data_IF_756339304135
#
_entry.id   IF_756339304135
#
_cell.length_a   1.000
_cell.length_b   1.000
_cell.length_c   1.000
_cell.angle_alpha   90.00
_cell.angle_beta   90.00
_cell.angle_gamma   90.00
#
_symmetry.space_group_name_H-M   'P 1'
#
loop_
_entity.id
_entity.type
_entity.pdbx_description
1 polymer ?
#
# COMPACT_ATOMS: atom_id res chain seq x y z
N UNK A 1 -9.96 -44.16 -13.12
CA UNK A 1 -9.24 -42.18 -13.32
C UNK A 1 -10.97 -41.60 -13.61
N UNK A 2 -11.26 -40.64 -12.07
CA UNK A 2 -12.25 -39.44 -12.32
C UNK A 2 -11.46 -38.02 -12.62
N UNK A 3 -11.77 -37.70 -13.85
CA UNK A 3 -11.33 -36.48 -14.18
C UNK A 3 -12.40 -35.81 -13.25
N UNK A 4 -11.82 -34.56 -12.11
CA UNK A 4 -12.59 -34.15 -11.70
C UNK A 4 -13.09 -32.74 -12.54
N UNK A 5 -13.87 -32.20 -12.96
CA UNK A 5 -14.43 -30.96 -13.79
C UNK A 5 -13.35 -29.48 -12.99
N UNK A 6 -12.89 -29.06 -13.30
CA UNK A 6 -12.28 -27.86 -13.01
C UNK A 6 -13.05 -27.20 -13.04
N UNK A 7 -13.81 -26.64 -11.49
CA UNK A 7 -14.66 -25.65 -11.68
C UNK A 7 -14.44 -24.25 -11.75
N UNK A 8 -14.92 -23.79 -12.78
CA UNK A 8 -14.15 -22.25 -12.88
C UNK A 8 -15.17 -21.53 -11.91
N UNK A 9 -14.18 -21.40 -11.25
CA UNK A 9 -14.90 -20.30 -9.85
C UNK A 9 -15.16 -19.14 -10.89
N UNK A 10 -16.36 -18.55 -10.07
CA UNK A 10 -16.93 -17.19 -10.94
C UNK A 10 -16.05 -15.84 -10.24
N UNK A 11 -15.43 -16.20 -8.97
CA UNK A 11 -13.95 -15.01 -9.13
C UNK A 11 -13.04 -14.83 -9.33
N UNK A 12 -12.33 -16.09 -10.57
CA UNK A 12 -11.44 -16.00 -11.15
C UNK A 12 -11.28 -15.16 -12.26
N UNK A 13 -12.89 -15.36 -13.10
CA UNK A 13 -13.33 -14.61 -14.49
C UNK A 13 -13.30 -13.07 -13.85
N UNK A 14 -13.63 -12.71 -12.64
CA UNK A 14 -13.84 -11.32 -12.35
C UNK A 14 -12.45 -10.85 -11.98
N UNK A 15 -11.37 -12.04 -10.82
CA UNK A 15 -10.30 -11.10 -11.29
C UNK A 15 -8.87 -10.88 -12.34
N UNK A 16 -9.51 -11.38 -13.26
CA UNK A 16 -8.51 -11.78 -14.67
C UNK A 16 -9.13 -10.15 -15.59
N UNK A 17 -10.29 -10.29 -15.06
CA UNK A 17 -10.98 -8.30 -16.20
C UNK A 17 -10.52 -7.40 -15.05
N UNK A 18 -10.42 -7.10 -13.98
CA UNK A 18 -9.50 -6.09 -13.21
C UNK A 18 -8.45 -6.26 -13.32
N UNK A 19 -7.31 -7.37 -13.58
CA UNK A 19 -5.65 -6.96 -13.88
C UNK A 19 -5.82 -6.37 -15.59
N UNK A 20 -6.66 -6.92 -16.49
CA UNK A 20 -6.95 -6.10 -17.82
C UNK A 20 -7.09 -4.56 -17.56
N UNK A 21 -8.30 -4.20 -16.92
CA UNK A 21 -7.97 -2.78 -16.93
C UNK A 21 -6.93 -2.24 -16.15
N UNK A 22 -6.36 -2.77 -15.24
CA UNK A 22 -5.27 -2.04 -14.08
C UNK A 22 -3.91 -1.17 -15.35
N UNK A 23 -4.03 -1.87 -16.50
CA UNK A 23 -2.79 -1.36 -17.22
C UNK A 23 -3.46 0.19 -17.58
N UNK A 24 -4.56 0.47 -18.02
CA UNK A 24 -5.20 1.99 -18.09
C UNK A 24 -4.86 2.79 -16.57
N UNK A 25 -4.30 2.19 -15.49
CA UNK A 25 -3.86 2.88 -14.76
C UNK A 25 -2.59 3.15 -14.23
N UNK A 26 -1.45 2.65 -15.13
CA UNK A 26 -0.24 2.94 -15.42
C UNK A 26 0.13 4.02 -15.63
N UNK A 27 0.39 4.78 -15.27
CA UNK A 27 1.59 5.92 -16.58
C UNK A 27 2.42 5.27 -17.78
N UNK A 28 1.86 5.76 -18.72
CA UNK A 28 2.37 5.71 -19.82
C UNK A 28 4.27 6.10 -19.51
N UNK A 29 4.74 5.47 -20.26
CA UNK A 29 6.31 5.90 -20.64
C UNK A 29 6.34 6.85 -21.80
N UNK A 30 6.54 7.81 -21.50
CA UNK A 30 6.21 9.23 -22.23
C UNK A 30 7.52 10.30 -22.31
N UNK A 31 8.61 10.44 -23.34
CA UNK A 31 9.46 11.11 -23.03
C UNK A 31 8.98 12.39 -23.04
N UNK A 32 7.66 12.86 -23.37
CA UNK A 32 7.39 14.37 -23.19
C UNK A 32 6.62 14.92 -21.77
N UNK A 33 6.76 13.08 -20.49
CA UNK A 33 6.49 13.93 -19.00
C UNK A 33 7.75 14.36 -18.14
N UNK A 34 7.20 14.45 -17.27
CA UNK A 34 8.15 14.82 -16.58
C UNK A 34 8.56 14.20 -14.76
N UNK A 35 9.64 14.50 -14.93
CA UNK A 35 10.24 13.97 -13.27
C UNK A 35 9.11 14.09 -12.39
N UNK A 36 8.12 13.32 -11.19
CA UNK A 36 7.01 13.34 -10.53
C UNK A 36 5.57 13.10 -11.38
N UNK A 37 5.19 13.21 -12.51
CA UNK A 37 4.25 12.91 -13.31
C UNK A 37 3.66 11.44 -13.44
N UNK A 38 4.87 10.22 -12.93
CA UNK A 38 4.35 9.00 -13.12
C UNK A 38 4.12 8.53 -11.58
N UNK A 39 4.05 9.22 -10.44
CA UNK A 39 4.22 9.07 -8.85
C UNK A 39 5.14 9.78 -7.90
N UNK A 40 4.54 10.27 -6.98
CA UNK A 40 5.23 11.00 -5.84
C UNK A 40 4.97 10.03 -4.76
N UNK A 41 5.40 9.36 -3.81
CA UNK A 41 5.04 8.60 -2.53
C UNK A 41 5.70 8.99 -1.29
N UNK A 42 4.86 9.20 -0.39
CA UNK A 42 5.58 9.52 0.91
C UNK A 42 5.76 8.49 1.96
N UNK A 43 6.67 8.22 2.44
CA UNK A 43 6.38 6.65 3.12
C UNK A 43 7.07 7.56 4.55
N UNK A 44 5.59 7.44 5.72
CA UNK A 44 5.83 7.99 6.84
C UNK A 44 6.27 6.92 8.07
N UNK A 45 7.09 7.28 8.91
CA UNK A 45 7.82 6.22 9.46
C UNK A 45 9.10 5.99 9.90
N UNK A 46 9.92 5.17 10.36
CA UNK A 46 10.96 5.19 10.33
C UNK A 46 11.78 5.70 11.91
N UNK A 47 11.10 5.45 13.13
CA UNK A 47 11.40 5.64 14.43
C UNK A 47 13.24 5.21 14.71
N UNK A 48 13.53 5.45 15.67
CA UNK A 48 15.11 5.77 16.30
C UNK A 48 15.77 4.35 15.91
N UNK A 49 15.06 2.95 16.13
CA UNK A 49 15.71 1.42 15.70
C UNK A 49 15.10 1.04 14.73
N UNK A 50 13.98 1.46 14.10
CA UNK A 50 13.59 1.11 12.69
C UNK A 50 13.30 1.64 11.34
N UNK A 51 14.34 1.39 11.34
CA UNK A 51 15.08 1.93 9.65
C UNK A 51 14.75 1.42 8.67
N UNK A 52 14.52 0.19 9.03
CA UNK A 52 14.68 -0.93 7.54
C UNK A 52 13.16 -0.73 7.10
N UNK A 53 12.05 -0.97 7.62
CA UNK A 53 11.07 -0.77 7.03
C UNK A 53 10.24 0.49 6.72
N UNK A 54 10.72 1.77 6.82
CA UNK A 54 10.61 3.33 5.57
C UNK A 54 11.42 2.85 3.99
N UNK A 55 12.52 1.66 4.28
CA UNK A 55 13.84 1.85 3.70
C UNK A 55 12.63 0.73 2.38
N UNK A 56 12.37 -0.17 3.02
CA UNK A 56 11.81 -1.78 2.05
C UNK A 56 10.39 -1.03 1.15
N UNK A 57 9.44 -0.02 2.02
CA UNK A 57 8.60 0.40 1.75
C UNK A 57 8.77 1.53 0.43
N UNK A 58 9.83 2.80 0.74
CA UNK A 58 10.31 3.72 -0.21
C UNK A 58 10.83 2.83 -1.47
N UNK A 59 11.75 2.08 -1.33
CA UNK A 59 12.14 1.02 -2.14
C UNK A 59 11.79 0.44 -3.07
N UNK A 60 10.75 -0.60 -2.70
CA UNK A 60 10.00 -1.21 -3.49
C UNK A 60 8.92 -0.12 -4.02
N UNK A 61 8.55 1.21 -4.02
CA UNK A 61 7.51 1.48 -4.45
C UNK A 61 8.76 2.22 -6.06
N UNK A 62 9.98 2.62 -5.90
CA UNK A 62 10.61 3.10 -6.34
C UNK A 62 11.23 1.72 -7.65
N UNK A 63 10.96 0.77 -7.09
CA UNK A 63 11.46 -0.43 -7.83
C UNK A 63 10.00 -1.00 -8.85
N UNK A 64 8.95 -0.47 -8.68
CA UNK A 64 7.89 -1.03 -9.03
C UNK A 64 7.42 0.39 -10.63
N UNK A 65 7.81 1.68 -9.87
CA UNK A 65 7.91 2.27 -11.08
C UNK A 65 7.50 4.09 -10.65
N UNK A 66 7.28 3.99 -9.65
CA UNK A 66 7.21 5.59 -9.09
C UNK A 66 8.20 6.50 -9.38
N UNK A 67 8.05 7.90 -9.83
CA UNK A 67 9.13 8.40 -9.96
C UNK A 67 10.20 9.08 -8.52
N UNK A 68 9.84 9.34 -7.77
CA UNK A 68 9.99 9.82 -6.67
C UNK A 68 9.20 9.34 -5.16
N UNK A 69 10.11 9.00 -4.71
CA UNK A 69 9.69 8.17 -2.77
C UNK A 69 10.74 9.30 -1.77
N UNK A 70 9.67 9.51 -0.96
CA UNK A 70 9.82 10.29 -0.17
C UNK A 70 9.87 9.26 1.14
N UNK A 71 11.28 9.83 2.25
CA UNK A 71 10.94 9.29 3.34
C UNK A 71 10.98 10.21 4.40
N UNK A 72 10.01 9.75 4.87
CA UNK A 72 9.56 10.90 6.39
C UNK A 72 10.20 10.45 7.83
N UNK A 73 11.39 10.42 8.48
CA UNK A 73 11.38 10.17 9.47
C UNK A 73 11.79 10.46 11.06
N UNK A 74 12.09 10.37 11.97
CA UNK A 74 12.92 10.90 12.89
C UNK A 74 14.03 11.09 12.51
N UNK A 75 15.11 12.25 13.10
CA UNK A 75 16.70 12.44 12.62
C UNK A 75 17.15 11.29 12.93
N UNK A 76 17.12 10.61 13.99
CA UNK A 76 17.98 9.22 14.64
C UNK A 76 17.98 8.45 13.33
N UNK A 77 16.72 7.98 12.79
CA UNK A 77 16.54 7.18 11.51
C UNK A 77 17.18 7.69 10.45
N UNK A 78 17.02 9.21 9.76
CA UNK A 78 17.28 9.43 8.77
C UNK A 78 18.89 9.05 8.13
N UNK A 79 20.01 9.12 8.72
CA UNK A 79 20.91 8.86 8.18
C UNK A 79 21.37 7.85 7.68
N UNK A 80 21.35 6.84 8.42
CA UNK A 80 20.78 5.28 8.48
C UNK A 80 19.93 5.16 7.41
N UNK A 81 18.87 5.36 6.82
CA UNK A 81 18.41 5.06 5.75
C UNK A 81 18.88 5.85 4.20
N UNK A 82 19.09 6.84 4.34
CA UNK A 82 19.85 7.68 3.71
C UNK A 82 21.16 6.49 3.13
N UNK A 83 21.99 5.77 3.73
CA UNK A 83 22.85 5.29 3.38
C UNK A 83 22.29 3.88 2.39
N UNK A 84 21.59 3.47 2.95
CA UNK A 84 20.81 2.87 2.13
C UNK A 84 20.12 2.51 0.68
N UNK A 85 20.55 4.05 0.33
CA UNK A 85 20.17 3.84 -1.16
C UNK A 85 20.22 5.62 -1.10
N UNK A 86 21.09 6.19 -2.55
CA UNK A 86 20.84 7.40 -2.69
C UNK A 86 20.01 7.92 -3.55
N UNK A 87 19.13 7.08 -3.79
CA UNK A 87 17.75 6.99 -5.04
C UNK A 87 16.55 7.99 -3.79
N UNK A 88 16.42 7.67 -2.32
CA UNK A 88 15.23 7.70 -1.91
C UNK A 88 15.89 9.32 -1.61
N UNK A 89 14.60 10.57 -1.30
CA UNK A 89 14.76 11.63 -0.62
C UNK A 89 14.51 11.66 0.88
N UNK A 90 15.12 11.29 1.83
CA UNK A 90 15.08 11.42 2.95
C UNK A 90 14.99 12.55 3.83
N UNK A 91 13.77 13.07 4.53
CA UNK A 91 13.27 13.94 5.52
C UNK A 91 13.12 13.48 6.72
N UNK A 92 13.99 14.23 7.30
CA UNK A 92 14.05 14.03 9.12
C UNK A 92 12.78 14.84 9.63
N UNK A 93 11.84 14.74 9.43
CA UNK A 93 10.51 16.00 9.94
C UNK A 93 9.86 15.32 11.32
N UNK A 94 10.19 13.91 11.34
CA UNK A 94 9.36 13.76 13.39
C UNK A 94 10.72 13.93 14.25
N UNK A 95 10.63 15.29 14.48
CA UNK A 95 11.32 15.96 15.59
C UNK A 95 10.42 15.46 17.04
N UNK A 96 11.54 15.22 18.15
CA UNK A 96 11.08 15.27 19.36
C UNK A 96 10.67 16.80 20.12
N UNK A 97 9.56 16.45 20.67
CA UNK A 97 9.06 17.72 21.49
C UNK A 97 10.02 18.59 22.76
N UNK A 98 11.13 17.33 22.78
CA UNK A 98 11.95 18.37 23.37
C UNK A 98 12.98 19.81 22.45
N UNK A 99 12.49 20.19 21.27
CA UNK A 99 12.71 20.90 20.41
C UNK A 99 11.52 21.48 19.82
N UNK A 100 11.15 22.49 20.62
CA UNK A 100 9.74 23.31 20.07
C UNK A 100 9.86 23.77 19.01
N UNK A 101 10.58 24.85 18.85
CA UNK A 101 11.07 25.27 17.55
C UNK A 101 11.17 24.53 16.48
N UNK A 102 12.05 23.60 16.16
CA UNK A 102 12.23 22.35 15.60
C UNK A 102 11.01 21.64 14.67
N UNK A 103 10.26 21.87 15.96
CA UNK A 103 8.81 20.60 16.25
C UNK A 103 7.70 21.40 14.94
N UNK A 104 7.27 22.92 15.32
CA UNK A 104 6.73 23.38 14.70
C UNK A 104 7.36 24.19 13.03
N UNK A 105 8.82 24.15 13.20
CA UNK A 105 9.14 24.09 11.61
C UNK A 105 9.27 22.88 10.80
N UNK A 106 9.04 21.86 11.51
CA UNK A 106 9.19 20.67 10.45
C UNK A 106 7.78 20.01 10.67
N UNK A 107 6.32 20.58 11.32
CA UNK A 107 5.25 20.38 10.91
C UNK A 107 5.11 21.70 10.05
N UNK A 108 5.70 22.80 9.59
CA UNK A 108 5.18 23.49 8.05
C UNK A 108 5.68 23.07 7.12
N UNK A 109 7.52 22.28 7.00
CA UNK A 109 7.57 21.98 6.20
C UNK A 109 7.26 20.52 5.44
N UNK A 110 6.62 19.59 6.08
CA UNK A 110 5.91 18.28 6.16
C UNK A 110 4.68 18.61 5.34
N UNK A 111 4.07 19.95 5.97
CA UNK A 111 2.63 20.16 5.18
C UNK A 111 3.11 20.38 3.96
N UNK A 112 3.97 21.43 3.85
CA UNK A 112 4.00 21.60 2.18
C UNK A 112 4.49 20.96 1.33
N UNK A 113 5.66 19.54 1.67
CA UNK A 113 5.74 18.22 1.43
C UNK A 113 4.73 17.68 0.85
N UNK A 114 3.32 17.75 1.81
CA UNK A 114 2.57 16.81 1.33
C UNK A 114 1.72 17.34 0.39
N UNK A 115 2.20 18.39 -0.18
CA UNK A 115 1.22 19.62 -1.41
C UNK A 115 1.57 18.75 -2.37
N UNK A 116 2.84 18.07 -3.06
CA UNK A 116 3.20 17.73 -3.55
C UNK A 116 3.13 16.11 -3.65
N UNK A 117 2.58 15.06 -2.99
CA UNK A 117 2.47 14.43 -2.76
C UNK A 117 1.41 13.23 -3.61
N UNK A 118 1.27 11.72 -4.52
CA UNK A 118 0.53 11.35 -4.43
C UNK A 118 -0.99 10.77 -3.73
N UNK A 119 0.34 10.05 -2.95
CA UNK A 119 -0.22 8.83 -1.38
C UNK A 119 1.10 9.42 -0.63
N UNK A 120 0.33 8.95 0.79
CA UNK A 120 0.96 8.43 2.23
C UNK A 120 0.95 6.83 2.55
N UNK A 121 2.14 6.98 2.59
CA UNK A 121 1.88 5.27 3.35
C UNK A 121 2.43 5.17 4.62
N UNK A 122 1.67 5.47 5.76
CA UNK A 122 1.81 5.26 6.93
C UNK A 122 1.98 4.16 7.80
N UNK A 123 2.91 3.85 8.72
CA UNK A 123 3.30 2.98 9.62
C UNK A 123 4.78 2.58 9.62
N UNK A 124 5.27 2.02 8.16
CA UNK A 124 6.53 1.09 8.25
C UNK A 124 7.36 1.66 9.21
N UNK A 125 7.50 0.90 10.36
CA UNK A 125 8.89 1.46 11.62
C UNK A 125 8.58 2.49 12.22
N UNK A 126 7.37 2.92 12.19
CA UNK A 126 6.76 3.87 12.81
C UNK A 126 7.08 4.00 14.52
N UNK A 127 7.00 2.83 15.07
CA UNK A 127 7.14 2.63 16.46
C UNK A 127 5.77 2.96 17.42
N UNK A 128 5.68 3.21 18.67
CA UNK A 128 4.64 3.31 19.63
C UNK A 128 5.17 4.41 20.77
N UNK A 129 5.89 4.69 20.13
CA UNK A 129 6.63 5.77 21.44
C UNK A 129 5.51 7.27 20.99
N UNK A 130 4.77 7.65 22.21
CA UNK A 130 3.78 8.67 22.05
C UNK A 130 3.98 10.00 21.17
N UNK A 131 5.33 10.55 20.69
CA UNK A 131 5.90 11.46 20.39
C UNK A 131 5.63 10.80 18.89
N UNK A 132 5.87 9.49 18.57
CA UNK A 132 5.92 8.93 17.15
C UNK A 132 4.16 8.78 16.52
N UNK A 133 3.23 8.41 17.64
CA UNK A 133 2.22 8.28 17.32
C UNK A 133 1.18 9.86 17.65
N UNK A 134 1.74 10.82 18.06
CA UNK A 134 1.49 12.03 17.44
C UNK A 134 1.67 13.22 16.18
N UNK A 135 2.53 12.25 15.82
CA UNK A 135 3.02 12.60 14.63
C UNK A 135 2.34 11.78 13.47
N UNK A 136 1.89 10.66 13.69
CA UNK A 136 1.64 10.00 13.03
C UNK A 136 -0.60 10.31 12.67
N UNK A 137 -0.76 10.89 13.93
CA UNK A 137 -2.15 11.38 14.29
C UNK A 137 -2.18 12.67 13.66
N UNK A 138 -1.20 13.21 14.00
CA UNK A 138 -0.80 14.73 12.79
C UNK A 138 -1.26 14.47 12.15
N UNK A 139 -0.34 13.70 11.19
CA UNK A 139 -0.25 13.26 9.59
C UNK A 139 -0.94 13.05 9.10
N UNK A 140 -2.15 11.83 9.63
CA UNK A 140 -3.13 11.42 9.16
C UNK A 140 -4.29 12.57 8.83
N UNK A 141 -4.75 13.21 10.18
CA UNK A 141 -5.54 14.55 10.31
C UNK A 141 -5.24 15.14 8.70
N UNK A 142 -4.13 15.56 8.63
CA UNK A 142 -3.34 17.06 7.70
C UNK A 142 -3.68 16.23 6.35
N UNK A 143 -3.50 14.87 6.12
CA UNK A 143 -3.35 14.29 4.88
C UNK A 143 -5.03 14.10 4.82
N UNK A 144 -5.91 13.97 5.59
CA UNK A 144 -7.18 14.13 5.42
C UNK A 144 -7.57 14.85 4.67
N UNK A 145 -7.15 16.33 5.58
CA UNK A 145 -7.55 17.42 4.84
C UNK A 145 -7.62 18.17 3.32
N UNK A 146 -6.19 17.45 3.53
CA UNK A 146 -5.91 17.67 1.84
C UNK A 146 -6.01 16.90 0.78
N UNK A 147 -7.03 15.73 1.17
CA UNK A 147 -7.50 15.02 0.04
C UNK A 147 -5.96 13.64 -0.34
N UNK A 148 -5.30 13.33 0.22
CA UNK A 148 -4.06 12.60 -0.20
C UNK A 148 -4.59 11.27 0.06
N UNK A 149 -3.97 10.44 -0.74
CA UNK A 149 -4.27 8.71 -0.46
C UNK A 149 -3.84 8.12 0.18
N UNK A 150 -4.15 7.54 1.10
CA UNK A 150 -3.72 6.47 2.35
C UNK A 150 -3.15 5.04 1.74
N UNK A 151 -1.85 4.71 2.50
CA UNK A 151 -2.11 3.38 2.61
C UNK A 151 -1.51 3.48 4.20
N UNK A 152 -2.14 2.57 5.00
CA UNK A 152 -1.98 2.60 6.50
C UNK A 152 -1.97 1.36 6.44
N UNK A 153 -0.61 0.71 7.48
CA UNK A 153 0.24 -0.54 7.78
C UNK A 153 0.79 -0.17 9.02
N UNK A 154 1.11 -1.67 9.73
CA UNK A 154 1.91 -1.73 10.50
C UNK A 154 1.40 -0.86 12.01
N UNK A 155 1.79 0.34 12.54
CA UNK A 155 1.76 1.21 13.81
C UNK A 155 1.06 1.93 13.07
N UNK A 156 0.86 2.56 12.35
CA UNK A 156 -0.46 2.96 11.64
C UNK A 156 -1.98 2.74 12.04
N UNK A 157 -1.91 1.32 11.71
CA UNK A 157 -3.28 0.17 12.18
C UNK A 157 -3.26 0.76 14.11
N UNK A 158 -1.89 0.73 14.75
CA UNK A 158 -1.76 0.52 16.10
C UNK A 158 -3.01 2.23 16.61
N UNK A 159 -2.40 3.11 15.45
CA UNK A 159 -2.82 4.01 16.10
C UNK A 159 -4.52 4.05 16.07
N UNK A 160 -5.08 3.63 14.61
CA UNK A 160 -6.13 3.41 14.18
C UNK A 160 -7.14 2.29 15.38
N UNK A 161 -6.59 1.46 15.79
CA UNK A 161 -7.68 0.63 16.85
C UNK A 161 -7.52 1.31 18.09
N UNK A 162 -7.00 2.21 18.64
CA UNK A 162 -7.30 3.03 19.59
C UNK A 162 -7.85 4.26 19.39
N UNK A 163 -8.09 4.70 17.95
CA UNK A 163 -8.70 6.10 17.73
C UNK A 163 -8.73 5.89 16.17
N UNK A 164 -10.03 5.33 15.95
CA UNK A 164 -10.75 4.34 14.97
C UNK A 164 -11.41 5.75 13.85
N UNK A 165 -11.92 6.71 14.87
CA UNK A 165 -12.99 7.46 13.88
C UNK A 165 -12.21 8.79 13.67
N UNK A 166 -10.86 8.78 13.31
CA UNK A 166 -10.05 9.69 12.96
C UNK A 166 -10.01 9.34 11.23
N UNK A 167 -10.39 8.35 10.87
CA UNK A 167 -10.56 7.76 9.54
C UNK A 167 -12.12 7.60 9.04
N UNK A 168 -12.77 7.70 9.79
CA UNK A 168 -14.64 7.21 9.43
C UNK A 168 -14.35 8.17 8.82
N UNK A 169 -14.90 7.58 7.41
CA UNK A 169 -15.63 8.10 6.25
C UNK A 169 -14.36 9.05 5.21
N UNK A 170 -13.42 8.42 5.46
CA UNK A 170 -12.41 8.78 4.68
C UNK A 170 -11.81 7.63 3.83
N UNK A 171 -13.22 8.25 2.28
CA UNK A 171 -12.99 6.45 1.46
C UNK A 171 -11.36 6.60 0.91
N UNK A 172 -10.53 7.44 0.60
CA UNK A 172 -9.48 7.11 -0.01
C UNK A 172 -8.05 6.38 0.97
N UNK A 173 -8.07 5.47 1.12
CA UNK A 173 -7.67 4.79 2.05
C UNK A 173 -7.47 3.56 1.68
N UNK A 174 -6.61 2.78 1.82
CA UNK A 174 -6.29 0.85 1.78
C UNK A 174 -5.60 1.19 3.71
N UNK A 175 -5.66 0.24 4.27
CA UNK A 175 -5.54 -0.58 5.26
C UNK A 175 -4.80 -1.88 5.12
N UNK A 176 -3.97 -2.32 5.71
CA UNK A 176 -3.19 -3.68 5.25
C UNK A 176 -3.19 -4.55 6.48
N UNK A 177 -3.97 -5.04 7.44
CA UNK A 177 -3.45 -5.24 8.45
C UNK A 177 -3.04 -7.13 8.58
N UNK A 178 -2.05 -7.49 8.97
CA UNK A 178 -2.29 -8.53 9.64
C UNK A 178 -3.26 -9.40 10.29
N UNK A 179 -3.35 -10.61 10.56
CA UNK A 179 -3.90 -11.28 11.20
C UNK A 179 -4.13 -10.56 12.38
N UNK A 180 -3.23 -10.34 13.10
CA UNK A 180 -3.81 -9.59 14.61
C UNK A 180 -4.10 -7.98 14.67
N UNK A 181 -3.49 -7.70 13.98
CA UNK A 181 -4.06 -6.26 13.65
C UNK A 181 -5.28 -6.37 12.90
N UNK A 182 -5.65 -7.07 12.63
CA UNK A 182 -7.00 -6.92 11.86
C UNK A 182 -8.08 -7.21 13.09
N UNK A 183 -7.89 -8.05 13.95
CA UNK A 183 -8.10 -8.86 15.29
C UNK A 183 -8.64 -7.36 16.07
N UNK A 184 -7.91 -6.24 16.18
CA UNK A 184 -7.64 -5.57 17.06
C UNK A 184 -8.67 -4.18 16.26
N UNK A 185 -8.47 -4.19 15.15
CA UNK A 185 -9.13 -3.46 14.03
C UNK A 185 -11.04 -2.99 14.61
N UNK A 186 -10.99 -4.78 13.93
CA UNK A 186 -12.70 -5.30 14.30
C UNK A 186 -13.16 -4.90 15.85
N UNK A 187 -12.18 -5.29 16.67
CA UNK A 187 -12.93 -5.24 18.25
C UNK A 187 -12.65 -3.05 18.28
N UNK A 188 -12.07 -2.65 18.10
CA UNK A 188 -11.98 -1.40 17.94
C UNK A 188 -13.45 -0.72 17.42
N UNK A 189 -13.78 -1.45 16.03
CA UNK A 189 -15.17 -1.14 15.67
C UNK A 189 -16.07 -1.45 16.08
N UNK A 190 -15.73 -1.87 17.01
CA UNK A 190 -17.52 -3.17 17.57
C UNK A 190 -17.96 -4.13 17.08
N UNK A 191 -16.90 -5.01 16.30
CA UNK A 191 -17.15 -5.93 15.53
C UNK A 191 -16.52 -6.92 16.16
N UNK A 192 -17.28 -8.57 16.68
CA UNK A 192 -16.72 -9.24 17.31
C UNK A 192 -15.98 -10.51 15.97
N UNK A 193 -14.37 -10.32 16.00
CA UNK A 193 -13.58 -11.37 15.07
C UNK A 193 -13.69 -12.78 15.32
N UNK A 194 -13.77 -13.35 14.45
CA UNK A 194 -14.30 -15.21 13.89
C UNK A 194 -12.89 -15.79 13.68
N UNK A 195 -12.39 -16.75 13.70
CA UNK A 195 -11.32 -17.32 13.80
C UNK A 195 -10.99 -17.66 11.92
N UNK A 196 -12.32 -17.79 11.46
CA UNK A 196 -11.83 -18.00 10.09
C UNK A 196 -12.59 -16.52 9.14
N UNK A 197 -12.35 -15.94 8.46
CA UNK A 197 -12.92 -15.12 7.50
C UNK A 197 -13.06 -15.24 6.07
N UNK A 198 -13.02 -16.73 5.60
CA UNK A 198 -12.38 -17.29 3.91
C UNK A 198 -12.93 -16.56 2.87
N UNK A 199 -14.05 -15.93 3.42
CA UNK A 199 -15.14 -14.96 2.28
C UNK A 199 -15.03 -13.26 2.41
N UNK A 200 -13.75 -12.95 3.38
CA UNK A 200 -13.85 -11.74 3.59
C UNK A 200 -15.01 -10.28 3.54
N UNK A 201 -15.88 -11.58 4.49
CA UNK A 201 -17.01 -10.83 5.59
C UNK A 201 -16.65 -9.68 6.37
N UNK A 202 -15.96 -9.99 7.19
CA UNK A 202 -15.50 -9.19 8.51
C UNK A 202 -14.46 -8.03 7.52
N UNK A 203 -13.51 -8.43 6.78
CA UNK A 203 -13.19 -7.05 5.95
C UNK A 203 -14.17 -6.40 5.49
N UNK A 204 -15.22 -7.11 4.86
CA UNK A 204 -16.77 -5.61 4.09
C UNK A 204 -16.95 -5.17 5.11
N UNK A 205 -17.45 -5.97 6.52
CA UNK A 205 -17.72 -5.50 8.07
C UNK A 205 -17.22 -4.17 7.94
N UNK A 206 -15.80 -4.28 8.56
CA UNK A 206 -15.24 -3.47 9.14
C UNK A 206 -14.66 -2.38 7.61
N UNK A 207 -15.15 -2.09 6.60
CA UNK A 207 -14.97 -1.32 5.60
C UNK A 207 -16.08 -0.53 5.90
N UNK A 208 -16.80 -1.00 5.67
CA UNK A 208 -18.47 -0.78 6.26
C UNK A 208 -18.59 0.20 7.73
N UNK A 209 -18.11 -0.07 8.81
CA UNK A 209 -18.09 0.20 9.85
C UNK A 209 -17.03 1.46 9.69
N UNK A 210 -15.97 1.67 9.06
CA UNK A 210 -15.23 2.63 8.86
C UNK A 210 -15.91 4.17 7.66
N UNK A 211 -16.74 3.40 6.97
CA UNK A 211 -17.39 3.99 5.84
C UNK A 211 -16.96 4.49 4.69
N UNK A 212 -16.10 3.07 4.56
CA UNK A 212 -15.83 4.09 2.85
C UNK A 212 -13.99 3.64 2.22
N UNK A 213 -13.34 3.02 3.56
CA UNK A 213 -11.83 2.56 3.09
C UNK A 213 -11.61 1.08 2.76
N UNK A 214 -10.64 0.82 2.03
CA UNK A 214 -10.52 -0.50 1.46
C UNK A 214 -9.64 -1.35 2.58
N UNK A 215 -10.23 -2.33 2.74
CA UNK A 215 -9.26 -3.54 3.70
C UNK A 215 -8.28 -4.88 2.70
N UNK A 216 -7.48 -4.40 3.24
CA UNK A 216 -6.38 -6.00 2.43
C UNK A 216 -5.59 -6.43 3.74
N UNK A 217 -6.79 -7.16 3.64
CA UNK A 217 -6.44 -8.29 5.06
C UNK A 217 -5.43 -9.63 4.74
N UNK A 218 -4.37 -9.27 5.23
CA UNK A 218 -3.40 -10.29 4.45
C UNK A 218 -3.35 -11.58 5.61
N UNK A 219 -3.29 -12.70 4.72
CA UNK A 219 -3.25 -14.14 5.03
C UNK A 219 -2.54 -15.26 4.21
N UNK A 220 -3.20 -16.81 4.80
CA UNK A 220 -2.14 -17.72 3.46
C UNK A 220 -3.00 -17.18 1.95
N UNK A 221 -4.21 -16.75 1.67
CA UNK A 221 -5.41 -15.91 0.67
C UNK A 221 -5.41 -14.47 1.67
N UNK A 222 -5.28 -13.34 0.49
CA UNK A 222 -5.29 -12.02 0.92
C UNK A 222 -6.56 -11.92 0.43
N UNK A 223 -7.35 -11.25 1.60
CA UNK A 223 -9.01 -10.99 1.18
C UNK A 223 -9.00 -9.20 0.65
N UNK A 224 -9.60 -8.82 -0.35
CA UNK A 224 -9.80 -7.09 -0.39
C UNK A 224 -11.19 -6.97 -0.32
N UNK A 225 -11.20 -5.99 0.78
CA UNK A 225 -12.97 -5.81 0.75
C UNK A 225 -13.29 -4.34 0.87
N UNK A 226 -13.93 -3.97 -0.03
CA UNK A 226 -14.33 -2.10 0.11
C UNK A 226 -16.03 -2.55 -0.20
N UNK A 227 -17.01 -1.57 0.64
CA UNK A 227 -17.84 -1.21 0.62
C UNK A 227 -18.55 -0.76 -1.23
N UNK A 228 -19.93 -1.40 -0.85
CA UNK A 228 -20.09 -1.24 -2.58
C UNK A 228 -19.44 -2.01 -3.58
N UNK A 229 -18.31 -2.94 -3.35
CA UNK A 229 -17.78 -3.58 -4.27
C UNK A 229 -17.92 -5.43 -3.83
N UNK A 230 -17.13 -6.02 -4.65
CA UNK A 230 -17.10 -7.04 -4.13
C UNK A 230 -15.64 -7.26 -4.21
N UNK A 231 -16.06 -8.61 -3.39
CA UNK A 231 -14.87 -9.56 -2.25
C UNK A 231 -13.91 -9.73 -3.24
N UNK A 232 -12.47 -9.36 -3.57
CA UNK A 232 -11.45 -9.88 -4.37
C UNK A 232 -10.77 -11.13 -3.41
N UNK A 233 -10.07 -11.97 -3.91
CA UNK A 233 -9.03 -12.74 -3.52
C UNK A 233 -7.85 -12.81 -3.93
N UNK A 234 -6.86 -12.76 -3.14
CA UNK A 234 -5.36 -12.90 -3.74
C UNK A 234 -4.61 -14.45 -3.59
N UNK A 235 -5.15 -15.53 -4.37
CA UNK A 235 -4.63 -16.55 -3.65
C UNK A 235 -3.33 -17.38 -4.54
N UNK A 236 -2.51 -16.33 -5.63
CA UNK A 236 -1.09 -16.56 -6.18
C UNK A 236 -0.65 -16.70 -4.74
N UNK A 237 0.07 -18.10 -5.14
CA UNK A 237 1.17 -18.72 -4.41
C UNK A 237 2.62 -17.74 -4.21
N UNK A 238 2.87 -16.97 -2.75
CA UNK A 238 3.54 -16.84 -1.90
C UNK A 238 5.28 -17.50 -1.94
N UNK A 239 5.87 -17.17 -1.14
CA UNK A 239 6.65 -17.99 -0.28
C UNK A 239 6.58 -18.63 1.07
N UNK A 240 6.98 -20.18 1.69
CA UNK A 240 6.58 -20.52 2.83
C UNK A 240 7.96 -19.73 3.81
N UNK A 241 8.74 -18.99 3.22
CA UNK A 241 9.48 -18.00 4.34
C UNK A 241 8.99 -16.77 4.34
N UNK A 242 9.00 -16.49 5.75
CA UNK A 242 8.61 -14.99 6.49
C UNK A 242 10.00 -14.30 6.71
N UNK A 243 9.88 -13.20 5.82
CA UNK A 243 11.07 -12.31 6.11
C UNK A 243 10.05 -11.38 6.80
N UNK A 244 10.98 -10.56 7.53
CA UNK A 244 10.49 -8.87 8.86
C UNK A 244 9.79 -7.90 7.48
N UNK A 245 10.39 -7.66 5.99
CA UNK A 245 10.17 -6.67 5.77
C UNK A 245 8.96 -7.05 4.29
N UNK A 246 8.39 -8.21 4.35
CA UNK A 246 7.58 -8.42 3.36
C UNK A 246 6.29 -7.57 3.42
N UNK A 247 5.83 -7.11 4.54
CA UNK A 247 4.96 -5.99 4.68
C UNK A 247 5.24 -4.65 4.05
N UNK A 248 5.77 -3.91 4.13
CA UNK A 248 6.66 -3.01 4.15
C UNK A 248 7.01 -3.18 2.71
N UNK A 249 7.35 -4.11 1.97
CA UNK A 249 7.38 -4.27 0.26
C UNK A 249 5.77 -4.12 0.02
N UNK A 250 5.07 -4.59 0.33
CA UNK A 250 3.71 -4.48 0.42
C UNK A 250 2.98 -3.23 0.20
N UNK A 251 3.47 -2.48 1.31
CA UNK A 251 2.73 -1.58 1.66
C UNK A 251 3.28 -0.66 0.20
N UNK A 252 4.52 -0.17 0.38
CA UNK A 252 4.95 0.55 -1.06
C UNK A 252 4.18 0.44 -2.46
N UNK A 253 4.21 -0.98 -2.34
CA UNK A 253 3.90 -1.38 -3.73
C UNK A 253 2.54 -0.79 -3.97
N UNK A 254 1.65 -1.37 -2.56
CA UNK A 254 0.18 -0.47 -2.94
C UNK A 254 0.09 1.09 -3.10
N UNK A 255 1.39 1.52 -2.41
CA UNK A 255 1.02 2.82 -1.97
C UNK A 255 1.27 3.57 -4.26
N UNK A 256 2.08 2.98 -4.54
CA UNK A 256 2.78 2.86 -5.79
C UNK A 256 0.98 3.03 -7.18
N UNK A 257 0.45 1.76 -6.39
CA UNK A 257 -1.12 1.30 -7.44
C UNK A 257 -1.94 2.55 -6.89
N UNK A 258 -2.08 2.66 -5.73
CA UNK A 258 -2.94 4.36 -5.42
C UNK A 258 -2.47 5.73 -5.66
N UNK A 259 -1.12 5.73 -5.92
CA UNK A 259 -0.74 6.80 -6.95
C UNK A 259 -1.16 7.21 -8.35
N UNK A 260 -0.94 5.96 -8.73
CA UNK A 260 -1.28 5.73 -10.44
C UNK A 260 -2.88 5.66 -10.69
N UNK A 261 -3.38 5.41 -9.66
CA UNK A 261 -5.36 5.84 -9.74
C UNK A 261 -5.86 7.07 -9.12
N UNK A 262 -5.20 7.60 -8.44
CA UNK A 262 -5.37 9.23 -8.33
C UNK A 262 -4.89 9.79 -9.70
N UNK A 263 -3.62 9.50 -10.84
CA UNK A 263 -3.24 10.05 -11.92
C UNK A 263 -4.16 9.47 -12.97
N UNK A 264 -4.31 8.37 -12.72
CA UNK A 264 -5.62 7.99 -13.65
C UNK A 264 -6.79 8.95 -13.97
N UNK A 265 -7.30 9.20 -12.92
CA UNK A 265 -8.63 10.27 -12.50
C UNK A 265 -8.19 11.70 -12.61
N UNK A 266 -7.56 12.33 -12.57
CA UNK A 266 -7.02 13.62 -12.63
C UNK A 266 -7.06 13.77 -14.36
N UNK A 267 -6.24 12.60 -15.03
CA UNK A 267 -5.83 12.69 -16.19
C UNK A 267 -7.45 12.31 -17.50
N UNK A 268 -8.52 11.89 -16.89
CA UNK A 268 -9.47 11.42 -17.99
C UNK A 268 -10.31 12.83 -17.92
N UNK A 269 -10.51 14.01 -17.18
CA UNK A 269 -10.61 14.77 -17.71
C UNK A 269 -10.34 15.74 -18.69
N UNK A 270 -9.14 15.73 -19.27
CA UNK A 270 -8.10 16.04 -20.23
C UNK A 270 -8.40 15.07 -21.30
N UNK A 271 -8.84 13.92 -21.43
CA UNK A 271 -8.39 13.01 -22.49
C UNK A 271 -9.95 12.59 -23.14
N UNK A 272 -10.07 13.96 -24.47
CA UNK A 272 -11.41 13.74 -25.28
C UNK A 272 -12.03 12.89 -25.78
N UNK A 273 -11.37 11.54 -25.85
CA UNK A 273 -11.46 10.33 -26.65
C UNK A 273 -11.20 9.21 -26.05
N UNK A 274 -11.71 8.29 -25.53
CA UNK A 274 -10.86 7.01 -24.93
C UNK A 274 -10.19 6.50 -26.06
N UNK A 275 -9.45 5.94 -25.49
CA UNK A 275 -8.20 5.19 -26.42
C UNK A 275 -8.24 3.81 -26.38
N UNK A 276 -9.14 2.91 -25.64
CA UNK A 276 -9.66 1.87 -25.44
C UNK A 276 -10.67 1.34 -25.84
N UNK A 277 -11.03 0.65 -25.92
CA UNK A 277 -12.17 -0.15 -26.18
C UNK A 277 -12.92 -0.62 -24.98
N UNK A 278 -12.68 -0.92 -24.01
CA UNK A 278 -12.37 -0.81 -22.38
C UNK A 278 -13.11 -0.31 -21.61
N UNK A 279 -14.08 -0.63 -21.01
CA UNK A 279 -14.67 0.35 -19.76
C UNK A 279 -13.81 1.04 -18.76
N UNK A 280 -14.35 2.25 -18.60
CA UNK A 280 -13.46 3.00 -17.89
C UNK A 280 -13.73 2.35 -16.15
N UNK A 281 -12.72 2.93 -15.45
CA UNK A 281 -12.52 2.17 -13.90
C UNK A 281 -13.15 3.56 -13.22
N UNK A 282 -14.01 2.54 -12.37
CA UNK A 282 -14.81 2.79 -11.37
C UNK A 282 -13.69 3.21 -10.28
N UNK A 283 -13.91 4.43 -9.05
CA UNK A 283 -13.21 4.88 -7.78
C UNK A 283 -13.20 3.38 -6.89
N UNK A 284 -14.00 2.76 -6.91
CA UNK A 284 -14.39 1.64 -6.45
C UNK A 284 -13.29 0.42 -6.91
N UNK A 285 -13.48 0.18 -8.19
CA UNK A 285 -12.71 -0.73 -8.80
C UNK A 285 -11.43 -0.49 -8.50
N UNK A 286 -10.69 0.47 -8.70
CA UNK A 286 -9.38 1.31 -8.65
C UNK A 286 -8.71 0.83 -7.05
N UNK A 287 -9.24 1.11 -6.30
CA UNK A 287 -9.18 0.53 -4.87
C UNK A 287 -8.50 -0.75 -4.53
N UNK A 288 -9.60 -1.46 -5.36
CA UNK A 288 -9.00 -3.24 -5.06
C UNK A 288 -7.98 -3.02 -6.49
N UNK A 289 -8.17 -3.09 -7.25
CA UNK A 289 -7.31 -3.36 -8.21
C UNK A 289 -5.96 -2.75 -7.54
N UNK A 290 -5.80 -1.47 -6.89
CA UNK A 290 -4.32 -1.07 -5.65
C UNK A 290 -4.16 -2.37 -4.87
N UNK A 291 -4.62 -2.57 -4.19
CA UNK A 291 -4.84 -3.70 -3.27
C UNK A 291 -4.27 -5.30 -4.01
N UNK A 292 -5.37 -5.21 -4.60
CA UNK A 292 -4.55 -6.40 -5.32
C UNK A 292 -3.85 -7.06 -5.95
N UNK A 293 -2.99 -5.69 -6.90
CA UNK A 293 -1.86 -6.14 -7.30
C UNK A 293 -0.76 -5.30 -6.89
N UNK A 294 -0.46 -4.84 -5.41
CA UNK A 294 -0.03 -4.71 -4.55
C UNK A 294 0.48 -5.97 -3.83
N UNK A 295 -0.67 -6.85 -3.76
CA UNK A 295 -0.13 -8.19 -3.19
C UNK A 295 0.48 -9.21 -3.73
N UNK A 296 -0.23 -9.25 -5.50
CA UNK A 296 -0.44 -10.26 -6.09
C UNK A 296 1.55 -10.56 -6.80
N UNK A 297 1.33 -8.89 -6.80
CA UNK A 297 3.39 -8.89 -7.16
C UNK A 297 4.21 -8.92 -6.15
N UNK A 298 4.07 -8.84 -4.57
CA UNK A 298 4.47 -8.95 -3.67
C UNK A 298 4.70 -10.71 -3.18
N UNK A 299 3.25 -11.73 -3.72
CA UNK A 299 3.50 -12.79 -3.38
C UNK A 299 4.63 -13.20 -4.69
N UNK A 300 3.92 -12.91 -5.41
CA UNK A 300 4.81 -13.80 -6.95
C UNK A 300 6.62 -13.11 -6.79
N UNK A 301 6.85 -11.91 -6.13
CA UNK A 301 8.24 -11.38 -5.77
C UNK A 301 8.83 -12.52 -4.93
N UNK A 302 8.09 -12.76 -3.38
CA UNK A 302 8.44 -13.47 -2.62
C UNK A 302 8.76 -15.16 -2.86
N UNK A 303 7.57 -15.67 -4.35
CA UNK A 303 8.20 -16.92 -4.63
C UNK A 303 9.21 -16.89 -5.20
N UNK A 304 9.32 -16.05 -6.17
CA UNK A 304 10.85 -16.10 -6.88
C UNK A 304 11.83 -16.04 -6.77
N UNK A 305 12.01 -15.07 -5.34
CA UNK A 305 13.00 -14.87 -4.26
C UNK A 305 13.40 -16.13 -3.24
N UNK A 306 12.14 -17.09 -3.28
CA UNK A 306 12.31 -18.02 -2.20
C UNK A 306 12.76 -19.21 -3.36
N UNK A 307 12.89 -19.11 -4.79
CA UNK A 307 13.00 -20.18 -5.29
C UNK A 307 14.77 -20.04 -5.97
N UNK A 308 14.86 -19.06 -5.39
CA UNK A 308 16.60 -18.78 -5.52
C UNK A 308 17.27 -19.14 -4.70
N UNK A 309 16.97 -18.37 -3.01
CA UNK A 309 17.50 -18.55 -2.01
C UNK A 309 16.58 -19.59 -0.40
N UNK A 310 15.67 -19.69 -0.72
CA UNK A 310 14.92 -21.23 0.04
C UNK A 310 15.08 -20.85 0.98
N UNK A 311 15.59 -21.53 2.05
CA UNK A 311 15.41 -20.75 3.83
C UNK A 311 16.31 -19.50 3.92
N UNK A 312 16.80 -19.55 3.22
CA UNK A 312 18.25 -17.69 3.45
C UNK A 312 17.62 -16.43 3.03
N UNK A 313 16.38 -17.03 2.31
CA UNK A 313 15.63 -15.46 1.54
C UNK A 313 15.57 -14.85 2.97
N UNK A 314 15.84 -12.75 2.29
CA UNK A 314 15.52 -11.75 3.09
C UNK A 314 14.39 -11.25 2.59
N UNK A 315 14.11 -10.13 3.03
CA UNK A 315 13.48 -9.08 2.35
C UNK A 315 14.15 -8.13 1.17
N UNK A 316 15.72 -7.82 1.48
CA UNK A 316 16.69 -7.05 0.49
C UNK A 316 16.59 -8.27 -0.63
N UNK A 317 16.41 -9.69 -0.82
CA UNK A 317 16.40 -10.28 -1.86
C UNK A 317 15.41 -10.38 -2.80
N UNK A 318 14.13 -9.62 -2.27
CA UNK A 318 12.62 -9.73 -2.81
C UNK A 318 12.95 -8.34 -3.77
N UNK A 319 13.69 -7.41 -3.52
CA UNK A 319 13.73 -5.94 -3.65
C UNK A 319 14.20 -6.40 -5.29
N UNK A 320 14.94 -7.53 -5.41
CA UNK A 320 15.37 -7.37 -7.25
C UNK A 320 14.67 -8.13 -7.52
N UNK A 321 13.80 -8.86 -7.41
CA UNK A 321 12.39 -9.38 -8.19
C UNK A 321 11.36 -8.42 -8.10
N UNK A 322 11.14 -7.35 -7.61
CA UNK A 322 9.68 -6.48 -8.07
C UNK A 322 9.42 -6.30 -9.79
N UNK A 323 10.36 -6.33 -10.59
CA UNK A 323 10.37 -5.69 -11.75
C UNK A 323 9.84 -7.13 -12.51
N UNK A 324 10.47 -8.13 -11.98
CA UNK A 324 10.09 -9.21 -12.66
C UNK A 324 8.64 -9.73 -12.21
N UNK A 325 8.30 -9.80 -11.17
CA UNK A 325 7.28 -9.99 -10.54
C UNK A 325 6.30 -9.42 -10.80
N UNK A 326 6.49 -7.82 -11.45
CA UNK A 326 5.56 -7.30 -11.93
C UNK A 326 5.27 -7.55 -13.25
N UNK A 327 6.34 -8.08 -14.38
CA UNK A 327 5.97 -8.28 -15.90
C UNK A 327 4.99 -9.71 -15.74
N UNK A 328 5.33 -10.34 -15.03
CA UNK A 328 4.83 -11.87 -15.09
C UNK A 328 3.42 -11.98 -14.44
N UNK A 329 2.85 -10.87 -13.45
CA UNK A 329 1.40 -10.16 -13.07
C UNK A 329 0.51 -9.75 -14.27
N UNK A 330 1.40 -8.18 -14.94
CA UNK A 330 0.77 -7.85 -15.35
C UNK A 330 0.90 -8.50 -16.63
N UNK A 331 1.68 -9.66 -17.61
CA UNK A 331 1.58 -10.36 -19.10
C UNK A 331 1.17 -11.70 -18.58
N UNK A 332 1.39 -12.01 -17.93
CA UNK A 332 1.42 -13.77 -17.64
C UNK A 332 -0.66 -14.01 -17.78
N UNK A 333 -1.00 -13.24 -17.52
CA UNK A 333 -2.66 -13.43 -17.40
C UNK A 333 -3.11 -12.93 -18.77
N UNK A 334 -2.20 -12.25 -19.90
CA UNK A 334 -2.66 -11.92 -21.60
C UNK A 334 -2.71 -13.48 -22.22
N UNK A 335 -1.72 -14.38 -21.82
CA UNK A 335 -1.60 -15.46 -22.49
C UNK A 335 -2.40 -16.54 -22.65
N UNK A 336 -3.54 -16.53 -22.20
CA UNK A 336 -4.35 -17.60 -22.29
C UNK A 336 -5.77 -17.05 -22.78
#
# INVERSE_FOLDING_TARGET
>A
MATHPIDHHPTMHHHRALLRKAFQMIPPLDGSLHKGQAGRIGIVGGSKDYTGAPFYSGYASLRLGSDLSHVICEPSAATVIKTYSPDLMVHSYLSLSSDPEGYAHHQKEFDQLMDRLHVLVIGPGLGRDPEMQEWAEWTLKTAIKKNIHLVLDADALWLLQNKPDILRGYPNAILTPNHVEFQRLLKACSIEPQEQDDNGLLALELSKALNGCTILQKGSTDLVAREGAEVAKVTCQGSPKRCGGQGDILSGLVGTWCAWAKLYFERQPQETKPKSQEQPISPHEAWIIAAVLGSEITRTCSKLAYQKFGRSMQSSDMLAYIAEAFEQVMHGHTKD
#
